data_IF_906027409935
#
_entry.id   IF_906027409935
#
_cell.length_a   1.000
_cell.length_b   1.000
_cell.length_c   1.000
_cell.angle_alpha   90.00
_cell.angle_beta   90.00
_cell.angle_gamma   90.00
#
_symmetry.space_group_name_H-M   'P 1'
#
loop_
_entity.id
_entity.type
_entity.pdbx_description
1 polymer ?
#
# COMPACT_ATOMS: atom_id res chain seq x y z
N UNK A 1 11.75 -19.87 10.07
CA UNK A 1 10.30 -19.80 8.96
C UNK A 1 10.67 -18.48 8.51
N UNK A 2 10.93 -18.73 6.81
CA UNK A 2 11.06 -17.64 6.51
C UNK A 2 10.39 -16.04 5.92
N UNK A 3 11.12 -14.63 5.86
CA UNK A 3 10.87 -13.97 6.32
C UNK A 3 11.50 -13.17 4.54
N UNK A 4 10.45 -12.41 4.29
CA UNK A 4 10.67 -11.55 2.53
C UNK A 4 10.59 -10.32 3.02
N UNK A 5 11.35 -9.30 2.93
CA UNK A 5 11.66 -7.82 3.26
C UNK A 5 11.72 -6.69 2.20
N UNK A 6 10.43 -6.07 2.50
CA UNK A 6 9.99 -4.71 1.67
C UNK A 6 12.23 -4.20 1.44
N UNK A 7 11.99 -4.18 0.12
CA UNK A 7 13.55 -3.58 -0.30
C UNK A 7 13.70 -1.87 0.24
N UNK A 8 12.78 -1.24 0.81
CA UNK A 8 12.39 0.46 1.21
C UNK A 8 12.22 -0.17 2.51
N UNK A 9 11.81 -1.03 3.19
CA UNK A 9 11.23 -1.11 4.28
C UNK A 9 12.00 0.13 5.69
N UNK A 10 13.35 0.64 5.02
CA UNK A 10 13.40 1.62 6.20
C UNK A 10 13.93 2.69 5.08
N UNK A 11 13.25 2.81 4.08
CA UNK A 11 13.24 4.30 3.50
C UNK A 11 12.70 5.00 4.14
N UNK A 12 12.74 6.78 3.94
CA UNK A 12 12.30 7.98 4.47
C UNK A 12 11.00 7.54 3.71
N UNK A 13 9.64 7.61 4.66
CA UNK A 13 8.63 8.04 3.43
C UNK A 13 8.06 9.26 4.35
N UNK A 14 6.55 9.89 4.06
CA UNK A 14 5.99 11.15 4.22
C UNK A 14 6.37 11.35 6.30
N UNK A 15 6.56 13.04 6.16
CA UNK A 15 7.30 13.04 7.80
C UNK A 15 5.61 13.34 8.40
N UNK A 16 4.83 13.98 7.84
CA UNK A 16 3.82 14.33 8.86
C UNK A 16 2.33 14.27 8.78
N UNK A 17 1.37 13.77 9.23
CA UNK A 17 -0.20 13.54 8.85
C UNK A 17 -0.93 14.20 9.76
N UNK A 18 -1.97 14.93 9.24
CA UNK A 18 -3.29 15.44 10.25
C UNK A 18 -3.46 14.58 11.07
N UNK A 19 -4.08 14.94 11.97
CA UNK A 19 -4.64 14.35 12.97
C UNK A 19 -5.46 15.50 14.30
N UNK A 20 -6.71 15.14 14.00
CA UNK A 20 -7.61 15.78 14.88
C UNK A 20 -7.22 17.22 14.73
N UNK A 21 -6.92 17.63 13.23
CA UNK A 21 -6.81 19.41 13.36
C UNK A 21 -5.55 19.53 13.41
N UNK A 22 -4.54 18.95 13.78
CA UNK A 22 -3.26 19.18 13.91
C UNK A 22 -1.95 18.48 13.00
N UNK A 23 -1.05 19.10 12.78
CA UNK A 23 0.26 18.26 12.02
C UNK A 23 0.71 17.74 13.25
N UNK A 24 0.64 16.02 13.21
CA UNK A 24 2.13 15.36 13.51
C UNK A 24 2.93 14.66 12.92
N UNK A 25 3.80 14.45 13.74
CA UNK A 25 4.66 12.86 12.88
C UNK A 25 4.11 12.20 12.45
N UNK A 26 4.14 11.53 11.36
CA UNK A 26 3.75 10.34 10.55
C UNK A 26 4.00 8.89 11.58
N UNK A 27 3.01 8.37 11.62
CA UNK A 27 3.23 7.26 12.59
C UNK A 27 4.12 5.98 11.79
N UNK A 28 3.81 5.87 10.71
CA UNK A 28 4.89 5.15 9.44
C UNK A 28 5.83 5.43 9.01
N UNK A 29 7.46 5.21 9.90
CA UNK A 29 8.43 5.84 9.97
C UNK A 29 9.37 4.63 9.69
N UNK A 30 10.34 4.63 8.95
CA UNK A 30 11.52 3.94 8.68
C UNK A 30 11.82 3.30 10.00
N UNK A 31 11.74 3.68 11.43
CA UNK A 31 11.92 3.06 12.18
C UNK A 31 11.49 1.84 12.46
N UNK A 32 9.99 1.78 12.41
CA UNK A 32 9.17 0.77 12.38
C UNK A 32 9.60 -0.40 11.91
N UNK A 33 10.17 -0.49 10.63
CA UNK A 33 10.39 -1.36 9.73
C UNK A 33 11.27 -1.73 10.40
N UNK A 34 12.49 -0.95 10.51
CA UNK A 34 13.78 -1.50 11.20
C UNK A 34 13.47 -2.67 12.80
N UNK A 35 12.86 -1.92 13.78
CA UNK A 35 12.24 -2.64 14.69
C UNK A 35 11.88 -4.22 14.63
N UNK A 36 10.85 -3.90 13.29
CA UNK A 36 10.49 -5.66 12.83
C UNK A 36 11.50 -6.48 12.21
N UNK A 37 12.53 -6.17 11.63
CA UNK A 37 13.76 -6.66 10.91
C UNK A 37 14.45 -6.99 11.82
N UNK A 38 15.34 -6.60 12.99
CA UNK A 38 15.54 -6.40 14.11
C UNK A 38 15.10 -8.01 15.19
N UNK A 39 13.79 -7.89 15.52
CA UNK A 39 12.46 -8.77 16.04
C UNK A 39 12.62 -9.68 14.87
N UNK A 40 12.88 -10.05 13.57
CA UNK A 40 13.32 -11.43 12.80
C UNK A 40 14.06 -11.86 13.14
N UNK A 41 14.87 -11.36 13.21
CA UNK A 41 16.76 -11.33 13.15
C UNK A 41 16.85 -12.41 14.81
N UNK A 42 16.36 -11.30 15.75
CA UNK A 42 16.48 -12.00 17.11
C UNK A 42 15.13 -13.76 17.09
N UNK A 43 14.23 -13.70 16.57
CA UNK A 43 13.53 -14.88 16.43
C UNK A 43 14.22 -15.54 15.57
N UNK A 44 15.60 -15.82 14.66
CA UNK A 44 16.13 -16.84 13.83
C UNK A 44 15.44 -16.99 13.26
N UNK A 45 14.53 -16.08 12.37
CA UNK A 45 14.02 -16.56 10.90
C UNK A 45 15.00 -16.10 9.83
N UNK A 46 15.04 -16.93 8.50
CA UNK A 46 15.77 -16.66 7.33
C UNK A 46 15.40 -15.55 6.81
N UNK A 47 15.95 -14.73 6.61
CA UNK A 47 15.59 -13.25 5.94
C UNK A 47 16.48 -13.12 5.03
N UNK A 48 15.51 -12.70 3.61
CA UNK A 48 15.68 -12.39 2.48
C UNK A 48 15.06 -10.69 2.09
N UNK A 49 15.63 -10.40 1.40
CA UNK A 49 15.12 -8.95 1.11
C UNK A 49 14.72 -9.02 -0.40
N UNK A 50 13.59 -8.87 -0.45
CA UNK A 50 13.04 -8.65 -1.85
C UNK A 50 13.61 -8.23 -2.96
N UNK A 51 13.88 -8.44 -4.08
CA UNK A 51 14.13 -7.74 -5.53
C UNK A 51 13.42 -6.49 -5.51
N UNK A 52 14.27 -5.44 -6.14
CA UNK A 52 13.79 -3.88 -6.08
C UNK A 52 12.97 -4.39 -7.40
N UNK A 53 11.71 -3.92 -7.05
CA UNK A 53 10.49 -4.00 -8.20
C UNK A 53 10.59 -2.68 -9.54
N UNK A 54 10.04 -3.48 -10.18
CA UNK A 54 9.72 -2.92 -11.26
C UNK A 54 8.34 -3.15 -12.31
N UNK A 55 7.41 -1.69 -11.77
CA UNK A 55 6.09 -1.99 -12.22
C UNK A 55 5.68 -2.86 -13.46
N UNK A 56 6.34 -2.29 -14.63
CA UNK A 56 6.45 -2.60 -15.74
C UNK A 56 7.12 -4.79 -15.82
N UNK A 57 7.49 -4.99 -15.11
CA UNK A 57 7.62 -6.45 -15.16
C UNK A 57 6.12 -7.19 -14.83
N UNK A 58 5.78 -8.09 -15.33
CA UNK A 58 4.22 -8.60 -15.89
C UNK A 58 3.55 -8.87 -14.38
N UNK A 59 4.40 -9.53 -13.83
CA UNK A 59 3.64 -10.38 -12.70
C UNK A 59 3.46 -9.53 -11.34
N UNK A 60 4.54 -8.44 -11.11
CA UNK A 60 4.19 -7.32 -10.28
C UNK A 60 2.96 -6.69 -10.47
N UNK A 61 2.91 -6.17 -12.21
CA UNK A 61 1.65 -5.53 -12.41
C UNK A 61 0.46 -6.11 -12.64
N UNK A 62 0.46 -7.44 -13.04
CA UNK A 62 -0.78 -8.06 -12.99
C UNK A 62 -1.66 -8.29 -11.88
N UNK A 63 -0.36 -8.45 -10.46
CA UNK A 63 -0.39 -8.80 -9.51
C UNK A 63 -1.59 -7.64 -9.09
N UNK A 64 -0.81 -6.70 -9.02
CA UNK A 64 -1.75 -5.04 -8.23
C UNK A 64 -3.12 -4.91 -8.90
N UNK A 65 -3.02 -4.62 -10.27
CA UNK A 65 -3.91 -4.42 -11.05
C UNK A 65 -5.31 -5.28 -11.26
N UNK A 66 -4.87 -6.84 -10.29
CA UNK A 66 -6.20 -8.04 -10.14
C UNK A 66 -6.76 -7.53 -8.46
N UNK A 67 -6.05 -6.04 -7.83
CA UNK A 67 -7.27 -5.88 -6.92
C UNK A 67 -7.34 -4.27 -7.17
N UNK A 68 -6.53 -3.18 -7.56
CA UNK A 68 -6.79 -1.90 -7.60
C UNK A 68 -7.07 -1.33 -8.84
N UNK A 69 -7.46 -0.34 -9.20
CA UNK A 69 -8.08 0.27 -10.09
C UNK A 69 -7.23 0.72 -11.10
N UNK A 70 -7.29 0.57 -12.12
CA UNK A 70 -5.81 0.80 -12.94
C UNK A 70 -5.49 2.29 -13.05
N UNK A 71 -6.69 3.31 -13.07
CA UNK A 71 -6.67 5.04 -13.24
C UNK A 71 -6.07 4.99 -11.57
N UNK A 72 -6.71 4.55 -10.55
CA UNK A 72 -5.93 4.94 -9.20
C UNK A 72 -4.23 4.34 -9.09
N UNK A 73 -3.95 3.24 -9.98
CA UNK A 73 -2.30 3.06 -10.10
C UNK A 73 -2.01 4.23 -10.82
N UNK A 74 -2.23 4.70 -11.84
CA UNK A 74 -1.81 5.72 -12.53
C UNK A 74 -1.36 6.71 -12.02
N UNK A 75 -2.25 7.03 -10.91
CA UNK A 75 -2.27 8.43 -9.98
C UNK A 75 -0.83 7.91 -9.13
N UNK A 76 -1.24 6.84 -8.28
CA UNK A 76 -0.27 7.17 -7.30
C UNK A 76 0.99 7.10 -7.93
N UNK A 77 1.82 6.48 -8.79
CA UNK A 77 2.72 6.47 -9.80
C UNK A 77 3.36 8.29 -10.58
N UNK A 78 2.39 8.83 -10.74
CA UNK A 78 3.04 9.92 -11.05
C UNK A 78 2.32 11.23 -10.13
N UNK A 79 1.38 11.09 -8.84
CA UNK A 79 0.80 11.63 -8.12
C UNK A 79 2.14 13.04 -7.20
N UNK A 80 3.13 12.30 -6.90
CA UNK A 80 4.14 13.08 -6.46
C UNK A 80 4.76 13.81 -7.21
N UNK A 81 4.61 13.80 -8.91
CA UNK A 81 5.91 14.28 -9.40
C UNK A 81 4.97 15.54 -10.35
N UNK A 82 3.48 15.00 -10.74
CA UNK A 82 2.53 16.20 -11.03
C UNK A 82 2.15 17.34 -9.98
N UNK A 83 2.26 16.93 -8.43
CA UNK A 83 2.19 17.62 -7.39
C UNK A 83 3.28 18.59 -7.00
N UNK A 84 4.36 18.11 -7.54
CA UNK A 84 5.90 19.22 -7.38
C UNK A 84 6.13 20.35 -8.29
N UNK A 85 5.42 20.09 -9.34
CA UNK A 85 5.23 21.10 -10.36
C UNK A 85 4.30 21.92 -10.47
N UNK A 86 3.29 22.11 -9.54
CA UNK A 86 2.55 22.96 -9.25
C UNK A 86 3.12 24.17 -8.15
N UNK A 87 2.68 25.43 -8.71
CA UNK A 87 3.57 26.68 -7.92
C UNK A 87 2.59 26.88 -6.77
N UNK A 88 3.66 26.80 -5.58
CA UNK A 88 3.33 26.99 -4.29
C UNK A 88 2.61 25.53 -3.71
N UNK A 89 2.86 24.72 -3.96
CA UNK A 89 3.21 23.48 -3.54
C UNK A 89 3.68 22.93 -2.35
N UNK A 90 2.97 22.27 -1.54
CA UNK A 90 3.91 21.42 -0.12
C UNK A 90 4.57 20.81 -0.61
N UNK A 91 5.45 20.11 -0.15
CA UNK A 91 6.25 18.79 -0.32
C UNK A 91 5.66 17.67 -0.49
N UNK A 92 4.85 17.37 0.33
CA UNK A 92 4.02 16.28 0.50
C UNK A 92 2.55 16.44 0.00
N UNK A 93 1.61 15.90 -0.66
CA UNK A 93 0.23 15.86 -1.08
C UNK A 93 -0.99 15.33 0.45
N UNK A 94 -1.19 16.48 1.12
CA UNK A 94 -2.26 16.42 1.67
C UNK A 94 -3.83 16.69 0.92
N UNK A 95 -4.89 16.18 0.95
CA UNK A 95 -6.32 16.37 0.12
C UNK A 95 -6.88 17.59 0.61
N UNK A 96 -7.15 18.90 0.74
CA UNK A 96 -7.42 19.69 1.07
C UNK A 96 -9.18 19.99 0.32
N UNK A 97 -9.39 18.85 -0.77
CA UNK A 97 -11.03 18.92 -1.31
C UNK A 97 -11.37 17.69 -0.88
N UNK A 98 -11.85 17.20 -0.84
CA UNK A 98 -12.98 15.77 -1.05
C UNK A 98 -14.24 15.91 -1.63
N UNK A 99 -14.45 15.25 -2.40
CA UNK A 99 -15.83 14.80 -3.41
C UNK A 99 -16.86 14.72 -2.36
N UNK A 100 -17.69 15.48 -2.26
CA UNK A 100 -19.35 15.48 -1.43
C UNK A 100 -20.25 14.95 -2.24
N UNK A 101 -21.40 14.96 -1.50
CA UNK A 101 -22.80 14.42 -2.15
C UNK A 101 -23.23 14.77 -3.61
N UNK A 102 -22.98 16.22 -3.83
CA UNK A 102 -23.26 16.77 -4.76
C UNK A 102 -21.68 16.90 -6.15
N UNK A 103 -20.48 16.11 -6.09
CA UNK A 103 -20.01 16.15 -7.31
C UNK A 103 -20.25 15.21 -8.64
N UNK A 104 -20.56 16.12 -9.26
CA UNK A 104 -21.00 15.25 -10.91
C UNK A 104 -20.42 15.31 -11.37
N UNK A 105 -18.86 16.20 -11.54
CA UNK A 105 -17.87 15.80 -12.77
C UNK A 105 -16.79 15.23 -12.08
N UNK A 106 -15.88 14.78 -12.71
CA UNK A 106 -14.83 14.31 -12.80
C UNK A 106 -13.59 15.14 -13.21
N UNK A 107 -12.34 15.85 -12.46
CA UNK A 107 -11.60 16.86 -12.91
C UNK A 107 -10.20 16.08 -12.80
N UNK A 108 -9.10 16.22 -13.62
CA UNK A 108 -7.72 15.54 -13.46
C UNK A 108 -6.53 16.66 -12.95
N UNK A 109 -7.00 17.62 -12.64
CA UNK A 109 -5.97 18.30 -11.93
C UNK A 109 -5.45 18.04 -10.84
N UNK A 110 -4.23 18.06 -10.39
CA UNK A 110 -3.84 17.36 -9.14
C UNK A 110 -4.42 17.43 -7.89
N UNK A 111 -4.67 18.44 -7.41
CA UNK A 111 -5.68 19.08 -6.34
C UNK A 111 -6.78 17.93 -5.93
N UNK A 112 -7.60 17.84 -7.14
CA UNK A 112 -9.04 17.32 -7.58
C UNK A 112 -8.73 16.05 -7.36
N UNK A 113 -7.49 15.29 -8.07
CA UNK A 113 -7.22 13.84 -8.14
C UNK A 113 -6.29 13.34 -6.84
N UNK A 114 -6.11 14.75 -5.78
CA UNK A 114 -5.63 13.83 -4.45
C UNK A 114 -6.82 14.01 -3.39
N UNK A 115 -7.76 15.08 -3.63
CA UNK A 115 -9.07 14.47 -2.98
C UNK A 115 -9.69 13.47 -3.42
N UNK A 116 -10.03 13.12 -4.72
CA UNK A 116 -10.39 12.00 -5.36
C UNK A 116 -10.00 10.35 -4.47
N UNK A 117 -8.44 10.05 -4.88
CA UNK A 117 -7.74 9.23 -4.15
C UNK A 117 -7.18 8.86 -3.41
N UNK A 118 -6.71 10.44 -2.33
CA UNK A 118 -6.74 10.44 -1.09
C UNK A 118 -7.87 10.54 -0.10
N UNK A 119 -8.12 9.28 0.42
CA UNK A 119 -9.70 9.54 1.36
C UNK A 119 -9.51 10.08 2.73
N UNK A 120 -8.67 10.08 3.18
CA UNK A 120 -8.04 10.64 4.58
C UNK A 120 -6.76 12.09 4.55
N UNK A 121 -6.28 12.25 5.50
CA UNK A 121 -5.18 13.52 5.69
C UNK A 121 -4.20 12.29 6.37
N UNK A 122 -4.51 10.77 6.53
CA UNK A 122 -3.52 10.02 7.53
C UNK A 122 -2.75 9.44 6.09
N UNK A 123 -2.79 9.43 5.23
CA UNK A 123 -2.45 9.26 3.93
C UNK A 123 -1.28 10.20 2.53
N UNK A 124 -0.73 10.92 3.32
CA UNK A 124 -0.19 11.73 2.14
C UNK A 124 0.63 10.91 1.59
N UNK A 125 1.02 11.64 0.27
CA UNK A 125 2.04 11.08 -0.40
C UNK A 125 3.02 11.98 -0.91
N UNK A 126 4.20 11.36 -0.64
CA UNK A 126 6.12 12.35 -0.99
C UNK A 126 6.33 11.77 -1.82
N UNK A 127 8.09 11.87 -1.88
CA UNK A 127 8.41 11.99 -3.45
C UNK A 127 8.77 9.96 -3.49
N UNK A 128 8.97 9.58 -2.41
CA UNK A 128 9.46 7.93 -2.16
C UNK A 128 8.12 7.25 -1.65
N UNK A 129 6.97 7.79 -1.96
CA UNK A 129 5.68 7.05 -1.45
C UNK A 129 5.49 6.15 -2.52
N UNK A 130 5.41 6.30 -3.53
CA UNK A 130 5.49 5.07 -4.47
C UNK A 130 5.87 4.01 -4.70
N UNK A 131 7.49 4.83 -4.79
CA UNK A 131 8.29 3.86 -5.10
C UNK A 131 8.39 2.59 -3.15
N UNK A 132 7.60 3.27 -2.16
CA UNK A 132 7.99 2.51 -0.95
C UNK A 132 6.97 1.56 -1.25
N UNK A 133 5.46 1.65 -1.74
CA UNK A 133 4.41 0.99 -1.97
C UNK A 133 4.43 -0.12 -2.65
N UNK A 134 5.73 0.49 -3.54
CA UNK A 134 5.10 -1.20 -4.79
C UNK A 134 6.35 -2.05 -4.18
N UNK A 135 7.65 -1.65 -3.29
CA UNK A 135 8.56 -2.14 -2.37
C UNK A 135 7.81 -3.27 -1.41
N UNK A 136 6.79 -2.81 -0.88
CA UNK A 136 5.81 -3.65 0.07
C UNK A 136 5.16 -4.55 -0.65
N UNK A 137 4.58 -4.26 -1.72
CA UNK A 137 3.45 -5.06 -2.23
C UNK A 137 4.37 -6.08 -2.63
N UNK A 138 5.38 -5.97 -3.37
CA UNK A 138 6.24 -6.86 -3.76
C UNK A 138 7.21 -7.72 -2.90
N UNK A 139 7.26 -7.39 -1.46
CA UNK A 139 7.67 -8.41 -0.91
C UNK A 139 6.33 -9.47 -0.54
N UNK A 140 5.17 -8.76 -0.56
CA UNK A 140 3.88 -9.93 -0.03
C UNK A 140 3.50 -10.62 -1.00
N UNK A 141 3.93 -10.07 -2.68
CA UNK A 141 3.66 -10.88 -3.92
C UNK A 141 4.51 -11.70 -3.68
N UNK A 142 6.20 -11.77 -3.74
CA UNK A 142 6.67 -12.79 -3.47
C UNK A 142 6.57 -14.23 -2.47
N UNK A 143 6.04 -13.49 -0.81
CA UNK A 143 5.76 -13.85 -0.19
C UNK A 143 4.55 -15.02 -0.32
N UNK A 144 4.04 -14.99 -1.24
CA UNK A 144 2.50 -15.70 -1.45
C UNK A 144 3.14 -16.75 -2.58
N UNK A 145 3.82 -16.18 -3.57
CA UNK A 145 4.67 -16.73 -4.78
C UNK A 145 5.42 -18.58 -4.15
N UNK A 146 5.87 -18.17 -2.58
CA UNK A 146 6.66 -19.27 -2.01
C UNK A 146 5.99 -20.58 -1.36
N UNK A 147 4.28 -19.64 -1.38
CA UNK A 147 3.43 -20.51 -0.74
C UNK A 147 2.42 -21.31 -1.31
N UNK A 148 2.76 -20.99 -2.92
CA UNK A 148 1.94 -21.14 -3.99
C UNK A 148 3.52 -22.68 -4.40
N UNK A 149 4.41 -22.46 -4.45
CA UNK A 149 5.65 -23.71 -5.12
C UNK A 149 6.16 -24.93 -4.05
N UNK A 150 4.46 -24.78 -2.83
CA UNK A 150 5.07 -25.70 -2.35
C UNK A 150 6.66 -25.64 -1.49
N UNK A 151 7.28 -24.42 -1.34
CA UNK A 151 8.16 -24.29 -0.66
C UNK A 151 8.49 -24.02 0.76
N UNK A 152 7.44 -23.39 1.17
CA UNK A 152 6.99 -22.97 2.22
C UNK A 152 5.46 -23.55 3.08
N UNK A 153 5.14 -23.60 4.20
CA UNK A 153 4.12 -23.93 5.10
C UNK A 153 3.67 -22.35 5.77
N UNK A 154 4.54 -21.06 6.11
CA UNK A 154 4.38 -20.19 6.21
C UNK A 154 5.61 -19.16 5.83
N UNK A 155 5.24 -18.01 5.92
CA UNK A 155 6.19 -17.40 5.27
C UNK A 155 5.51 -15.92 5.68
N UNK A 156 6.70 -14.97 6.62
CA UNK A 156 6.67 -13.68 6.90
C UNK A 156 7.09 -13.08 5.59
N UNK A 157 6.34 -11.92 5.20
CA UNK A 157 6.24 -10.37 4.40
C UNK A 157 6.36 -9.15 5.33
N UNK A 158 7.43 -8.68 5.32
CA UNK A 158 7.70 -7.38 6.14
C UNK A 158 7.63 -6.41 4.99
N UNK A 159 6.17 -6.14 5.30
CA UNK A 159 5.32 -5.32 4.41
C UNK A 159 5.89 -4.05 5.14
N UNK A 160 6.43 -2.16 4.35
CA UNK A 160 6.15 -0.88 4.59
C UNK A 160 6.16 -0.46 3.71
N UNK A 161 5.42 0.49 3.53
CA UNK A 161 4.02 0.92 3.92
C UNK A 161 2.80 -0.18 4.18
N UNK A 162 2.31 0.28 5.32
CA UNK A 162 1.20 -0.71 5.94
C UNK A 162 0.20 -0.85 4.11
N UNK A 163 -1.29 -1.35 4.49
CA UNK A 163 -1.82 -1.99 2.94
C UNK A 163 -3.30 -2.03 3.50
N UNK A 164 -3.80 -2.56 4.60
CA UNK A 164 -4.94 -2.82 4.72
C UNK A 164 -6.61 -1.79 4.91
N UNK A 165 -6.11 -0.36 5.51
CA UNK A 165 -7.06 0.59 4.70
C UNK A 165 -6.99 0.70 3.07
N UNK A 166 -6.15 0.32 2.27
CA UNK A 166 -5.77 0.65 0.50
C UNK A 166 -7.10 0.26 0.35
N UNK A 167 -8.71 1.13 -0.64
CA UNK A 167 -9.18 0.59 -1.15
C UNK A 167 -8.98 -0.09 -2.76
N UNK A 168 -9.61 -0.40 -3.26
CA UNK A 168 -9.55 -0.91 -4.92
C UNK A 168 -8.99 0.68 -5.46
N UNK A 169 -9.61 1.63 -5.03
CA UNK A 169 -9.24 3.45 -6.26
C UNK A 169 -9.21 4.29 -4.39
N UNK A 170 -8.25 3.69 -3.42
CA UNK A 170 -7.80 5.08 -2.42
C UNK A 170 -7.35 4.93 -1.91
N UNK A 171 -6.14 5.41 -1.16
CA UNK A 171 -5.28 5.38 -0.11
C UNK A 171 -5.84 6.01 0.69
N UNK A 172 -5.48 5.23 2.30
CA UNK A 172 -5.90 5.76 3.60
C UNK A 172 -5.42 5.27 4.62
N UNK A 173 -5.49 6.08 5.66
CA UNK A 173 -4.74 5.30 7.22
C UNK A 173 -3.15 5.10 6.56
N UNK A 174 -2.25 5.67 5.82
CA UNK A 174 -0.99 5.42 6.03
C UNK A 174 -0.72 4.39 4.79
N UNK A 175 -2.12 3.56 4.03
CA UNK A 175 -1.90 2.82 3.37
C UNK A 175 -2.02 2.99 1.57
N UNK A 176 -1.53 2.56 0.85
CA UNK A 176 -1.85 2.89 -0.24
C UNK A 176 -1.71 1.81 -1.65
N UNK A 177 -1.30 0.68 -1.45
CA UNK A 177 -1.04 -0.68 -1.62
C UNK A 177 -1.92 -1.62 -0.93
N UNK A 178 -3.03 -2.29 -1.73
CA UNK A 178 -3.18 -3.69 -0.23
C UNK A 178 -3.01 -4.78 -0.34
N UNK A 179 -1.28 -4.38 0.66
CA UNK A 179 -1.05 -5.98 0.46
C UNK A 179 -1.01 -7.61 0.81
N UNK A 180 -2.26 -7.31 1.87
CA UNK A 180 -2.53 -8.80 2.46
C UNK A 180 -3.94 -9.01 0.43
N UNK A 181 -4.69 -8.23 0.51
CA UNK A 181 -5.15 -8.07 -0.73
C UNK A 181 -4.75 -8.69 -1.92
N UNK A 182 -3.40 -8.36 -2.13
CA UNK A 182 -2.64 -8.44 -3.28
C UNK A 182 -2.60 -9.81 -2.80
N UNK A 183 -1.95 -10.09 -1.73
CA UNK A 183 -1.36 -11.59 -1.41
C UNK A 183 -2.22 -13.06 -1.80
N UNK A 184 -3.81 -12.33 -1.33
CA UNK A 184 -5.08 -12.80 -1.13
C UNK A 184 -5.37 -13.60 -2.46
N UNK A 185 -5.06 -12.31 -3.47
CA UNK A 185 -5.49 -12.45 -4.70
C UNK A 185 -5.00 -13.78 -5.41
N UNK A 186 -3.28 -13.79 -5.52
CA UNK A 186 -1.91 -14.93 -5.88
C UNK A 186 -2.53 -15.70 -5.38
N UNK A 187 -2.54 -16.34 -4.12
CA UNK A 187 -3.55 -17.21 -3.57
C UNK A 187 -4.27 -18.00 -4.55
N UNK A 188 -5.76 -17.16 -4.65
CA UNK A 188 -6.70 -17.74 -5.16
C UNK A 188 -6.70 -18.27 -6.25
N UNK A 189 -5.56 -17.90 -6.83
CA UNK A 189 -5.39 -18.14 -8.49
C UNK A 189 -4.67 -20.13 -8.23
N UNK A 190 -4.38 -20.52 -7.09
CA UNK A 190 -4.47 -21.63 -6.93
C UNK A 190 -4.92 -22.84 -6.00
N UNK A 191 -5.29 -21.76 -5.02
CA UNK A 191 -6.33 -22.43 -3.78
C UNK A 191 -7.44 -21.45 -3.89
N UNK A 192 -8.69 -22.58 -4.09
CA UNK A 192 -10.10 -22.61 -3.94
C UNK A 192 -11.08 -21.61 -3.27
N UNK A 193 -10.39 -21.63 -1.78
CA UNK A 193 -10.84 -20.62 -0.64
C UNK A 193 -9.61 -20.13 -0.14
N UNK A 194 -9.37 -18.92 0.14
CA UNK A 194 -8.59 -17.82 0.71
C UNK A 194 -9.09 -17.76 1.73
N UNK A 195 -8.74 -17.03 2.96
CA UNK A 195 -9.35 -16.67 3.84
C UNK A 195 -8.16 -15.19 4.63
N UNK A 196 -8.36 -14.19 4.94
CA UNK A 196 -7.77 -13.48 5.38
C UNK A 196 -8.22 -12.59 6.84
N UNK A 197 -7.25 -12.98 7.71
CA UNK A 197 -7.62 -12.53 9.35
C UNK A 197 -6.97 -11.51 9.46
N UNK A 198 -7.73 -10.31 9.75
CA UNK A 198 -6.96 -9.39 10.34
C UNK A 198 -6.91 -8.72 11.41
N UNK A 199 -5.69 -8.98 11.99
CA UNK A 199 -5.61 -8.40 13.59
C UNK A 199 -5.11 -7.57 14.17
N UNK A 200 -5.09 -6.63 13.08
CA UNK A 200 -4.78 -4.84 13.83
C UNK A 200 -5.77 -4.58 14.24
N UNK A 201 -5.55 -3.52 15.14
CA UNK A 201 -6.06 -2.27 15.91
C UNK A 201 -7.38 -1.97 15.33
N UNK A 202 -6.85 -1.36 14.00
CA UNK A 202 -7.87 -0.87 13.44
C UNK A 202 -8.27 -1.66 12.31
N UNK A 203 -9.84 -1.63 12.12
CA UNK A 203 -10.80 -2.34 11.03
C UNK A 203 -9.66 -1.78 9.63
N UNK A 204 -9.03 -3.58 8.79
CA UNK A 204 -9.29 -3.19 7.69
C UNK A 204 -10.49 -2.53 6.59
N UNK A 205 -10.63 -1.53 6.41
CA UNK A 205 -11.41 -1.15 5.42
C UNK A 205 -11.41 -1.44 4.39
N UNK A 206 -10.30 -1.06 3.61
CA UNK A 206 -9.55 -1.30 2.50
C UNK A 206 -9.94 -3.38 1.94
N UNK A 207 -9.52 -4.08 2.95
CA UNK A 207 -9.56 -5.08 2.58
C UNK A 207 -10.62 -6.01 2.03
N UNK A 208 -11.71 -5.38 3.36
CA UNK A 208 -13.37 -5.58 3.53
C UNK A 208 -13.95 -5.27 2.35
N UNK A 209 -13.62 -3.57 1.88
CA UNK A 209 -13.77 -3.06 0.16
C UNK A 209 -13.91 -4.08 -0.63
N UNK A 210 -12.16 -4.55 -0.86
CA UNK A 210 -12.07 -5.19 -2.14
C UNK A 210 -12.65 -6.34 -2.13
N UNK A 211 -12.75 -7.30 -1.08
CA UNK A 211 -13.37 -7.94 -1.23
C UNK A 211 -15.24 -8.74 -1.18
N UNK A 212 -15.35 -7.82 -0.44
CA UNK A 212 -17.09 -7.59 -0.05
C UNK A 212 -18.24 -6.77 -1.41
N UNK A 213 -17.03 -5.89 -2.04
CA UNK A 213 -17.55 -5.61 -3.13
C UNK A 213 -17.67 -6.65 -4.60
N UNK A 214 -16.80 -7.38 -4.71
CA UNK A 214 -16.00 -8.63 -5.57
C UNK A 214 -17.44 -9.93 -5.35
N UNK A 215 -18.70 -9.49 -4.47
CA UNK A 215 -19.56 -10.38 -4.27
C UNK A 215 -20.99 -9.63 -5.03
N UNK A 216 -21.08 -8.76 -5.44
CA UNK A 216 -21.96 -8.37 -6.31
C UNK A 216 -21.90 -8.32 -7.96
N UNK A 217 -21.17 -8.93 -8.31
CA UNK A 217 -21.52 -9.35 -9.77
C UNK A 217 -21.96 -10.36 -9.89
#
# INVERSE_FOLDING_TARGET
MRAIVSPYFESPGPLQMLKRGQFVRHYDVAGRGQQIYLGLNDAGCSIEIASIPEFGRSNVRESILSVHNAKYIDYLQSAWENWSKLPNSSAEILPNISPNRYIDRFNEHPVALAGWYIADAAAPIGENTWRNALGSASAAIEAASLLIDDRELAVYALCRPSGHHACQDMAMGMCFLNNAAIAAQILRQHFKKVAILDLDMHHGNGTQQIFISAMMC
#
